data_IF_989071552043
#
_entry.id   IF_989071552043
#
_cell.length_a   1.000
_cell.length_b   1.000
_cell.length_c   1.000
_cell.angle_alpha   90.00
_cell.angle_beta   90.00
_cell.angle_gamma   90.00
#
_symmetry.space_group_name_H-M   'P 1'
#
loop_
_entity.id
_entity.type
_entity.pdbx_description
1 polymer ?
#
# COMPACT_ATOMS: atom_id res chain seq x y z
N UNK A 1 13.19 -26.09 -0.21
CA UNK A 1 12.33 -25.22 -1.34
C UNK A 1 13.24 -25.29 -2.55
N UNK A 2 13.01 -25.48 -4.32
CA UNK A 2 13.74 -25.11 -5.42
C UNK A 2 14.03 -23.88 -5.13
N UNK A 3 13.36 -22.97 -4.97
CA UNK A 3 13.39 -21.71 -4.91
C UNK A 3 13.46 -20.87 -4.07
N UNK A 4 13.99 -20.04 -3.76
CA UNK A 4 14.35 -18.76 -2.86
C UNK A 4 13.01 -18.08 -2.42
N UNK A 5 12.93 -18.46 -1.15
CA UNK A 5 11.53 -17.53 -0.76
C UNK A 5 12.18 -15.98 -0.01
N UNK A 6 12.78 -15.63 -0.76
CA UNK A 6 13.77 -14.00 -0.54
C UNK A 6 12.97 -13.28 0.13
N UNK A 7 11.25 -13.52 -0.69
CA UNK A 7 10.19 -12.18 -0.61
C UNK A 7 9.32 -12.39 0.74
N UNK A 8 10.08 -13.51 1.55
CA UNK A 8 9.05 -13.52 3.20
C UNK A 8 7.86 -14.11 3.19
N UNK A 9 7.03 -14.18 1.81
CA UNK A 9 5.56 -14.62 2.19
C UNK A 9 5.43 -16.39 2.36
N UNK A 10 6.19 -16.89 2.15
CA UNK A 10 6.46 -18.70 2.82
C UNK A 10 7.03 -18.59 3.91
N UNK A 11 5.94 -18.65 4.80
CA UNK A 11 6.57 -18.57 6.19
C UNK A 11 6.90 -19.82 6.59
N UNK A 12 7.65 -20.78 7.08
CA UNK A 12 7.88 -21.66 7.89
C UNK A 12 7.96 -21.58 9.42
N UNK A 13 7.61 -20.77 10.06
CA UNK A 13 7.65 -20.51 11.18
C UNK A 13 7.11 -19.29 11.86
N UNK A 14 6.11 -18.82 12.69
CA UNK A 14 5.35 -17.88 13.01
C UNK A 14 6.78 -17.06 13.85
N UNK A 15 7.30 -17.71 14.74
CA UNK A 15 8.31 -16.47 15.85
C UNK A 15 9.64 -16.61 15.72
N UNK A 16 10.37 -17.31 14.32
CA UNK A 16 11.73 -17.05 14.11
C UNK A 16 12.20 -16.16 13.10
N UNK A 17 13.38 -15.47 13.51
CA UNK A 17 13.50 -14.79 12.80
C UNK A 17 14.31 -15.29 11.20
N UNK A 18 13.69 -14.81 9.94
CA UNK A 18 15.10 -15.26 8.97
C UNK A 18 16.49 -14.76 9.16
N UNK A 19 17.39 -15.25 9.43
CA UNK A 19 18.80 -14.94 9.55
C UNK A 19 19.10 -14.36 8.74
N UNK A 20 19.17 -14.49 7.65
CA UNK A 20 19.46 -14.00 6.30
C UNK A 20 19.05 -12.17 6.30
N UNK A 21 18.60 -11.49 7.60
CA UNK A 21 18.27 -10.22 7.58
C UNK A 21 18.36 -9.80 8.88
N UNK A 22 19.17 -10.65 9.90
CA UNK A 22 19.99 -10.32 11.34
C UNK A 22 19.29 -11.27 12.46
N UNK A 23 19.65 -10.66 13.56
CA UNK A 23 19.18 -11.42 14.64
C UNK A 23 18.15 -11.16 15.46
N UNK A 24 17.49 -11.54 16.46
CA UNK A 24 16.59 -10.79 17.53
C UNK A 24 17.34 -9.51 18.08
N UNK A 25 18.45 -9.46 18.21
CA UNK A 25 19.08 -8.45 19.09
C UNK A 25 18.73 -6.97 18.08
N UNK A 26 19.18 -7.02 16.18
CA UNK A 26 19.58 -6.49 15.41
C UNK A 26 18.01 -6.27 15.64
N UNK A 27 17.17 -6.42 15.29
CA UNK A 27 15.63 -6.30 14.93
C UNK A 27 14.77 -5.03 16.26
N UNK A 28 15.34 -5.98 17.15
CA UNK A 28 14.98 -5.28 18.77
C UNK A 28 15.59 -3.58 18.78
N UNK A 29 16.87 -3.64 18.47
CA UNK A 29 17.62 -2.48 18.35
C UNK A 29 17.20 -1.35 17.17
N UNK A 30 16.75 -1.73 16.01
CA UNK A 30 16.03 -1.05 14.68
C UNK A 30 14.97 -1.02 14.95
N UNK A 31 13.83 -1.52 15.62
CA UNK A 31 12.45 -0.43 16.53
C UNK A 31 13.37 0.42 17.40
N UNK A 32 13.80 0.02 18.51
CA UNK A 32 14.58 1.20 19.52
C UNK A 32 14.56 1.99 18.90
N UNK A 33 15.86 2.18 17.83
CA UNK A 33 15.94 3.56 17.40
C UNK A 33 14.96 3.95 16.37
N UNK A 34 13.76 3.54 15.41
CA UNK A 34 12.86 3.69 15.07
C UNK A 34 12.04 5.00 16.20
N UNK A 35 11.79 3.87 17.54
CA UNK A 35 11.18 5.05 18.05
C UNK A 35 11.96 6.24 18.73
N UNK A 36 12.89 6.27 18.82
CA UNK A 36 13.36 7.76 19.18
C UNK A 36 13.76 8.76 18.19
N UNK A 37 13.41 8.06 17.04
CA UNK A 37 12.97 8.93 15.82
C UNK A 37 11.87 9.44 15.70
N UNK A 38 10.91 8.91 16.63
CA UNK A 38 9.32 8.99 16.46
C UNK A 38 8.31 8.22 15.45
N UNK A 39 9.22 7.06 14.99
CA UNK A 39 8.56 6.24 13.90
C UNK A 39 8.24 5.40 14.37
N UNK A 40 6.94 4.57 13.86
CA UNK A 40 5.95 3.43 14.30
C UNK A 40 6.67 2.42 13.16
N UNK A 41 6.70 1.09 14.20
CA UNK A 41 7.05 0.24 12.94
C UNK A 41 5.78 -1.06 12.68
N UNK A 42 5.75 -1.46 11.58
CA UNK A 42 4.68 -2.55 11.27
C UNK A 42 5.17 -3.56 10.95
N UNK A 43 5.02 -4.30 11.57
CA UNK A 43 5.04 -5.88 10.69
C UNK A 43 4.13 -6.76 9.97
N UNK A 44 4.86 -6.88 8.99
CA UNK A 44 4.16 -7.10 7.75
C UNK A 44 4.00 -8.86 8.08
N UNK A 45 2.57 -9.39 8.29
CA UNK A 45 1.98 -10.27 9.17
C UNK A 45 1.14 -11.56 7.69
N UNK A 46 1.83 -12.56 7.41
CA UNK A 46 0.67 -13.96 6.96
C UNK A 46 0.08 -14.54 7.56
N UNK A 47 -1.54 -14.24 7.70
CA UNK A 47 -2.17 -15.77 8.44
C UNK A 47 -3.43 -16.24 7.45
N UNK A 48 -3.29 -16.33 6.38
CA UNK A 48 -3.63 -17.09 5.23
C UNK A 48 -3.01 -18.51 5.12
N UNK A 49 -1.93 -18.27 5.28
CA UNK A 49 -0.98 -19.51 4.72
C UNK A 49 0.28 -19.77 5.24
N UNK A 50 0.66 -20.53 5.31
CA UNK A 50 2.55 -21.54 5.55
C UNK A 50 2.79 -22.04 4.23
N UNK A 51 4.18 -22.03 4.39
CA UNK A 51 4.63 -23.32 3.63
C UNK A 51 4.53 -24.55 3.66
N UNK A 52 4.71 -25.98 2.57
CA UNK A 52 4.39 -26.83 3.37
C UNK A 52 5.66 -27.48 4.39
N UNK A 53 6.73 -26.59 4.18
CA UNK A 53 7.85 -27.39 5.62
C UNK A 53 7.79 -26.66 6.41
N UNK A 54 6.29 -26.08 6.77
CA UNK A 54 6.15 -25.54 8.35
C UNK A 54 5.85 -26.82 9.44
N UNK A 55 6.52 -27.04 10.51
CA UNK A 55 6.07 -28.32 11.11
C UNK A 55 4.72 -28.40 11.17
N UNK A 56 3.75 -27.14 11.44
CA UNK A 56 2.44 -27.71 11.79
C UNK A 56 2.02 -28.16 10.38
N UNK A 57 1.99 -28.05 9.57
CA UNK A 57 1.94 -28.92 8.36
C UNK A 57 1.71 -30.17 8.72
N UNK A 58 2.95 -30.91 8.42
CA UNK A 58 2.93 -32.33 8.84
C UNK A 58 2.29 -32.61 10.41
N UNK A 59 2.31 -31.98 11.22
CA UNK A 59 1.87 -32.53 12.82
C UNK A 59 0.28 -32.19 12.94
N UNK A 60 -0.20 -31.21 12.00
CA UNK A 60 -1.98 -31.02 12.24
C UNK A 60 -2.41 -30.61 10.62
N UNK A 61 -2.48 -31.32 9.50
CA UNK A 61 -2.60 -31.60 8.23
C UNK A 61 -4.22 -30.82 8.50
N UNK A 62 -5.39 -31.49 9.02
CA UNK A 62 -6.66 -31.23 9.34
C UNK A 62 -6.67 -29.34 9.73
N UNK A 63 -5.96 -28.80 9.97
CA UNK A 63 -5.74 -27.45 10.30
C UNK A 63 -6.19 -26.15 9.01
N UNK A 64 -5.78 -27.32 7.65
CA UNK A 64 -5.89 -26.47 6.27
C UNK A 64 -6.70 -27.38 5.27
N UNK A 65 -7.24 -26.07 4.57
CA UNK A 65 -8.00 -26.51 3.61
C UNK A 65 -7.53 -27.33 2.53
N UNK A 66 -8.76 -28.52 2.29
CA UNK A 66 -8.47 -29.20 1.15
C UNK A 66 -7.77 -28.81 -0.25
N UNK A 67 -6.40 -29.41 -0.60
CA UNK A 67 -5.64 -28.85 -1.44
C UNK A 67 -7.01 -28.95 -3.30
N UNK A 68 -8.09 -30.10 -2.82
CA UNK A 68 -8.71 -30.26 -3.90
C UNK A 68 -10.32 -30.20 -4.05
N UNK A 69 -10.92 -29.59 -4.73
CA UNK A 69 -12.83 -29.72 -4.41
C UNK A 69 -12.91 -30.98 -4.76
N UNK A 70 -14.53 -30.97 -4.27
CA UNK A 70 -15.13 -32.26 -4.24
C UNK A 70 -15.46 -32.82 -5.70
N UNK A 71 -15.39 -31.93 -6.56
CA UNK A 71 -15.40 -32.56 -7.90
C UNK A 71 -14.21 -32.74 -8.64
N UNK A 72 -12.77 -32.76 -7.32
CA UNK A 72 -11.31 -33.26 -8.17
C UNK A 72 -10.32 -32.24 -8.90
N UNK A 73 -11.29 -31.14 -8.80
CA UNK A 73 -10.34 -30.25 -9.28
C UNK A 73 -9.31 -29.10 -8.60
N UNK A 74 -8.43 -28.90 -8.80
CA UNK A 74 -7.23 -28.10 -7.71
C UNK A 74 -7.50 -26.47 -7.30
N UNK A 75 -7.73 -26.49 -5.70
CA UNK A 75 -8.34 -25.45 -5.47
C UNK A 75 -7.47 -24.22 -5.13
N UNK A 76 -6.29 -24.36 -6.23
CA UNK A 76 -5.19 -23.29 -6.05
C UNK A 76 -5.92 -22.08 -7.20
N UNK A 77 -5.50 -21.19 -6.84
CA UNK A 77 -5.42 -19.57 -7.31
C UNK A 77 -7.12 -18.92 -7.77
N UNK A 78 -7.77 -19.59 -7.15
CA UNK A 78 -9.24 -19.11 -7.36
C UNK A 78 -9.33 -17.89 -6.28
N UNK A 79 -8.90 -17.37 -7.08
CA UNK A 79 -9.09 -15.70 -5.74
C UNK A 79 -10.31 -15.23 -5.51
N UNK A 80 -11.57 -15.15 -6.83
CA UNK A 80 -12.48 -14.89 -5.93
C UNK A 80 -13.36 -16.15 -5.55
N UNK A 81 -13.38 -17.08 -6.52
CA UNK A 81 -14.68 -17.78 -6.47
C UNK A 81 -14.24 -18.80 -4.95
N UNK A 82 -13.15 -19.04 -4.36
CA UNK A 82 -12.66 -19.86 -3.48
C UNK A 82 -11.82 -19.50 -2.20
N UNK A 83 -12.16 -17.44 -2.07
CA UNK A 83 -11.77 -17.05 -1.63
C UNK A 83 -10.68 -17.31 -0.51
N UNK A 84 -12.22 -17.68 0.78
CA UNK A 84 -12.25 -18.49 1.98
C UNK A 84 -10.47 -19.48 2.17
N UNK A 85 -10.43 -20.57 1.03
CA UNK A 85 -9.96 -21.87 1.06
C UNK A 85 -9.12 -21.97 0.05
N UNK A 86 -9.08 -21.19 -1.26
CA UNK A 86 -8.05 -21.20 -1.91
C UNK A 86 -6.83 -21.45 -1.81
N UNK A 87 -6.08 -22.06 -2.10
CA UNK A 87 -3.98 -22.08 -1.50
C UNK A 87 -3.33 -21.30 -2.67
N UNK A 88 -2.86 -20.72 -2.21
CA UNK A 88 -1.94 -19.56 -3.83
C UNK A 88 -1.22 -20.35 -4.46
N UNK A 89 -0.73 -21.37 -4.09
CA UNK A 89 0.25 -22.70 -4.81
C UNK A 89 -0.03 -23.65 -4.28
N UNK A 90 0.49 -24.93 -4.77
CA UNK A 90 0.55 -26.35 -4.27
C UNK A 90 1.78 -26.18 -2.95
N UNK A 91 2.73 -25.97 -2.88
CA UNK A 91 3.66 -25.76 -1.50
C UNK A 91 3.23 -24.71 -1.10
N UNK A 92 1.56 -23.95 -0.49
CA UNK A 92 1.22 -22.65 0.52
C UNK A 92 -0.45 -23.59 0.80
N UNK A 93 -0.37 -24.69 1.70
CA UNK A 93 -1.57 -24.72 2.14
C UNK A 93 -2.28 -23.27 3.15
N UNK A 94 -3.90 -23.34 2.72
CA UNK A 94 -4.27 -22.34 3.47
C UNK A 94 -5.06 -22.63 4.96
N UNK A 95 -4.90 -21.99 6.35
CA UNK A 95 -5.55 -22.20 6.78
C UNK A 95 -6.90 -22.25 6.79
N UNK A 96 -7.55 -23.54 7.81
CA UNK A 96 -9.04 -23.52 7.62
C UNK A 96 -9.47 -22.76 8.58
N UNK A 97 -9.82 -21.60 8.85
CA UNK A 97 -10.14 -20.65 9.93
C UNK A 97 -11.63 -20.89 10.65
N UNK A 98 -12.24 -21.84 9.76
CA UNK A 98 -13.59 -22.13 10.71
C UNK A 98 -13.17 -23.55 11.79
N UNK A 99 -11.90 -23.67 11.92
CA UNK A 99 -11.59 -24.21 13.06
C UNK A 99 -11.32 -23.34 14.20
N UNK A 100 -11.79 -23.13 15.11
CA UNK A 100 -11.37 -22.58 16.04
C UNK A 100 -9.67 -22.47 16.65
N UNK A 101 -9.71 -23.64 16.65
CA UNK A 101 -8.12 -23.72 17.70
C UNK A 101 -7.34 -23.02 16.59
N UNK A 102 -7.23 -23.03 15.38
CA UNK A 102 -6.66 -22.56 13.98
C UNK A 102 -6.45 -20.92 14.39
N UNK A 103 -7.80 -20.12 14.80
CA UNK A 103 -7.82 -18.78 15.05
C UNK A 103 -7.78 -18.50 16.47
N UNK A 104 -7.08 -19.21 17.40
CA UNK A 104 -6.65 -18.79 18.61
C UNK A 104 -5.21 -19.21 18.25
N UNK A 105 -4.80 -20.27 17.87
CA UNK A 105 -2.86 -20.45 17.80
C UNK A 105 -2.61 -19.07 16.92
N UNK A 106 -3.12 -18.94 15.81
CA UNK A 106 -2.57 -17.70 15.14
C UNK A 106 -2.66 -16.49 15.52
N UNK A 107 -3.61 -16.23 15.85
CA UNK A 107 -4.14 -14.68 17.04
C UNK A 107 -3.20 -14.65 18.29
N UNK A 108 -3.24 -16.12 19.05
CA UNK A 108 -2.15 -16.31 20.19
C UNK A 108 -0.64 -16.00 19.50
N UNK A 109 0.23 -16.47 18.55
CA UNK A 109 1.16 -15.98 17.82
C UNK A 109 1.44 -15.25 17.87
N UNK A 110 0.59 -14.20 17.00
CA UNK A 110 0.52 -13.13 16.28
C UNK A 110 0.60 -11.49 17.97
N UNK A 111 -0.07 -12.47 19.01
CA UNK A 111 0.23 -11.74 20.10
C UNK A 111 1.32 -11.50 20.88
N UNK A 112 2.09 -13.10 20.77
CA UNK A 112 3.98 -13.04 21.31
C UNK A 112 4.17 -12.10 20.51
N UNK A 113 4.55 -11.90 19.37
CA UNK A 113 5.20 -11.49 18.45
C UNK A 113 5.04 -9.46 18.73
N UNK A 114 4.14 -9.39 19.37
CA UNK A 114 3.47 -7.66 19.95
C UNK A 114 4.20 -7.61 20.96
N UNK A 115 4.02 -8.39 21.91
CA UNK A 115 4.98 -8.26 23.25
C UNK A 115 6.06 -8.90 23.22
N UNK A 116 6.57 -9.65 22.67
CA UNK A 116 7.41 -9.42 22.10
C UNK A 116 9.22 -8.40 21.98
N UNK A 117 8.38 -8.16 20.09
CA UNK A 117 9.38 -6.85 19.32
C UNK A 117 9.05 -6.02 19.52
N UNK A 118 7.49 -5.56 20.34
CA UNK A 118 6.85 -4.13 20.89
C UNK A 118 6.70 -3.55 19.58
N UNK A 119 6.03 -4.12 18.15
CA UNK A 119 5.66 -3.48 17.14
C UNK A 119 4.55 -2.38 17.12
N UNK A 120 4.06 -1.26 16.41
CA UNK A 120 3.10 -0.42 16.83
C UNK A 120 2.03 -0.66 15.79
N UNK A 121 2.17 -1.60 15.02
CA UNK A 121 0.83 -2.41 14.40
C UNK A 121 1.29 -3.57 13.40
N UNK A 122 0.25 -3.91 12.50
CA UNK A 122 0.60 -5.41 11.18
C UNK A 122 0.09 -4.21 10.13
N UNK A 123 1.13 -4.32 9.20
CA UNK A 123 0.33 -4.77 7.90
C UNK A 123 0.23 -6.23 7.92
N UNK A 124 -1.43 -6.56 7.10
CA UNK A 124 -1.73 -7.77 7.02
C UNK A 124 -1.91 -8.31 5.49
N UNK A 125 -0.97 -9.09 5.17
CA UNK A 125 -1.03 -9.89 3.95
C UNK A 125 -2.36 -10.65 3.66
N UNK A 126 -2.86 -10.49 2.33
CA UNK A 126 -3.68 -11.28 1.58
C UNK A 126 -5.50 -11.25 2.57
N UNK A 127 -5.75 -10.04 2.87
CA UNK A 127 -6.48 -9.97 4.05
C UNK A 127 -7.87 -10.41 3.71
N UNK A 128 -8.17 -10.68 2.24
CA UNK A 128 -9.26 -10.85 1.68
C UNK A 128 -9.40 -12.33 1.47
N UNK A 129 -8.73 -12.97 1.69
CA UNK A 129 -8.28 -14.31 2.05
C UNK A 129 -8.59 -15.10 3.23
N UNK A 130 -8.75 -13.85 4.06
CA UNK A 130 -8.90 -14.39 5.64
C UNK A 130 -10.09 -13.79 5.94
N UNK A 131 -11.14 -14.90 7.31
CA UNK A 131 -12.28 -14.40 7.31
C UNK A 131 -12.54 -13.52 8.05
N UNK A 132 -13.59 -12.33 8.59
CA UNK A 132 -13.73 -11.81 9.41
C UNK A 132 -14.05 -12.26 10.62
N UNK A 133 -14.81 -13.38 10.76
CA UNK A 133 -14.39 -14.38 12.39
C UNK A 133 -12.86 -14.23 13.05
N UNK A 134 -11.59 -14.14 12.14
CA UNK A 134 -10.58 -14.21 12.39
C UNK A 134 -9.99 -12.49 12.87
N UNK A 135 -10.74 -11.60 12.14
CA UNK A 135 -10.44 -10.34 12.16
C UNK A 135 -10.21 -9.65 13.53
N UNK A 136 -11.72 -10.28 13.51
CA UNK A 136 -12.25 -9.58 15.17
C UNK A 136 -12.17 -10.47 16.35
N UNK A 137 -11.22 -11.83 16.30
CA UNK A 137 -10.61 -12.23 17.46
C UNK A 137 -9.41 -11.62 17.78
N UNK A 138 -8.63 -11.20 16.34
CA UNK A 138 -7.19 -10.88 16.38
C UNK A 138 -7.09 -9.38 17.08
N UNK A 139 -8.40 -8.62 16.92
CA UNK A 139 -8.40 -7.52 17.06
C UNK A 139 -9.16 -7.20 18.35
N UNK A 140 -9.58 -8.29 19.11
CA UNK A 140 -10.18 -8.15 20.20
C UNK A 140 -9.44 -8.34 21.66
N UNK A 141 -8.12 -9.04 21.34
CA UNK A 141 -7.19 -9.57 21.71
C UNK A 141 -6.29 -8.29 21.84
N UNK A 142 -5.53 -7.98 20.52
CA UNK A 142 -5.14 -6.59 20.52
C UNK A 142 -5.53 -5.25 21.71
N UNK A 143 -6.59 -5.39 21.44
CA UNK A 143 -7.90 -4.03 22.19
C UNK A 143 -7.41 -4.52 24.10
N UNK A 144 -7.87 -5.85 24.18
CA UNK A 144 -7.88 -5.94 25.58
C UNK A 144 -6.57 -6.18 26.13
N UNK A 145 -5.54 -6.94 26.18
CA UNK A 145 -4.64 -7.45 26.23
C UNK A 145 -3.04 -6.83 25.90
N UNK A 146 -3.17 -5.88 24.69
CA UNK A 146 -2.07 -4.82 24.71
C UNK A 146 -3.29 -3.16 24.61
N UNK A 147 -3.50 -2.53 24.20
CA UNK A 147 -4.16 -1.49 23.88
C UNK A 147 -4.36 -0.68 25.25
N UNK A 148 -5.75 -1.51 26.03
CA UNK A 148 -6.29 -1.05 27.23
C UNK A 148 -4.94 -1.17 28.14
N UNK A 149 -4.44 -2.48 28.10
CA UNK A 149 -3.03 -2.98 29.21
C UNK A 149 -1.72 -1.55 29.45
N UNK A 150 -1.15 -1.20 28.05
CA UNK A 150 -0.23 -0.90 27.94
C UNK A 150 -0.83 1.06 27.70
N UNK A 151 -2.17 1.08 27.43
CA UNK A 151 -2.35 2.71 26.93
C UNK A 151 -1.32 3.09 25.89
N UNK A 152 -1.13 2.24 24.80
CA UNK A 152 -0.84 2.59 23.25
C UNK A 152 -1.60 2.28 22.46
N UNK A 153 -1.16 3.06 21.19
CA UNK A 153 -2.06 2.58 20.05
C UNK A 153 -1.25 1.22 19.46
N UNK A 154 -2.28 0.77 18.54
CA UNK A 154 -1.91 -0.07 17.48
C UNK A 154 -2.80 -0.37 16.50
N UNK A 155 -1.76 -0.13 15.34
CA UNK A 155 -2.93 0.13 14.28
C UNK A 155 -2.39 -0.53 13.40
N UNK A 156 -3.73 -1.71 12.45
CA UNK A 156 -3.76 -2.70 11.61
C UNK A 156 -4.00 -2.42 10.20
N UNK A 157 -3.28 -2.00 9.37
CA UNK A 157 -3.88 -1.87 7.93
C UNK A 157 -4.17 -3.16 7.01
N UNK A 158 -4.74 -3.57 5.88
CA UNK A 158 -4.99 -4.84 5.61
C UNK A 158 -4.44 -4.22 3.95
N UNK A 159 -3.96 -5.62 3.49
CA UNK A 159 -3.91 -5.55 1.96
C UNK A 159 -5.09 -6.54 1.27
N UNK A 160 -6.10 -5.58 0.60
CA UNK A 160 -7.25 -6.16 -0.17
C UNK A 160 -7.15 -5.61 -1.73
N UNK A 161 -6.82 -6.28 -2.81
CA UNK A 161 -7.31 -6.08 -3.96
C UNK A 161 -8.82 -6.90 -4.70
N UNK A 162 -9.64 -5.59 -4.53
CA UNK A 162 -11.15 -5.70 -5.22
C UNK A 162 -11.98 -4.63 -5.21
N UNK A 163 -13.23 -4.62 -4.90
CA UNK A 163 -14.47 -3.80 -4.91
C UNK A 163 -14.33 -3.01 -3.83
N UNK A 164 -14.73 -1.19 -3.62
CA UNK A 164 -14.61 -1.01 -2.24
C UNK A 164 -15.80 -1.20 -1.65
N UNK A 165 -16.79 -2.00 -1.64
CA UNK A 165 -17.26 -2.71 -0.76
C UNK A 165 -16.65 -4.21 -0.08
N UNK A 166 -16.06 -4.54 -0.48
CA UNK A 166 -14.94 -5.85 -0.40
C UNK A 166 -14.23 -5.61 0.36
N UNK A 167 -13.09 -4.31 0.09
CA UNK A 167 -12.02 -3.90 1.21
C UNK A 167 -12.74 -2.83 1.83
N UNK A 168 -14.08 -2.30 1.96
CA UNK A 168 -14.73 -1.37 2.84
C UNK A 168 -15.25 -2.49 4.34
N UNK A 169 -15.81 -3.66 3.72
CA UNK A 169 -15.99 -4.77 5.05
C UNK A 169 -15.13 -4.94 6.13
N UNK A 170 -13.99 -5.00 5.58
CA UNK A 170 -12.82 -5.31 6.81
C UNK A 170 -12.77 -3.95 7.45
N UNK A 171 -12.68 -2.70 7.53
CA UNK A 171 -12.36 -1.61 7.51
C UNK A 171 -13.79 -1.12 9.06
N UNK A 172 -13.64 -1.59 10.33
CA UNK A 172 -14.96 -1.16 10.96
C UNK A 172 -13.79 -1.44 12.80
N UNK A 173 -14.51 -0.97 14.09
CA UNK A 173 -13.90 -0.55 15.10
C UNK A 173 -13.80 -2.01 15.43
N UNK A 174 -14.26 -3.55 14.88
CA UNK A 174 -14.17 -4.82 15.50
C UNK A 174 -13.34 -5.53 14.34
N UNK A 175 -12.40 -5.47 13.53
CA UNK A 175 -11.30 -5.56 12.54
C UNK A 175 -10.35 -4.89 12.02
N UNK A 176 -10.19 -4.21 10.80
CA UNK A 176 -9.28 -3.58 10.77
C UNK A 176 -9.28 -2.31 10.57
N UNK A 177 -8.39 -1.02 11.03
CA UNK A 177 -8.69 0.40 10.96
C UNK A 177 -8.41 0.65 9.98
N UNK A 178 -7.84 0.01 8.55
CA UNK A 178 -7.76 0.65 7.23
C UNK A 178 -7.22 -0.66 6.29
N UNK A 179 -7.21 -0.05 5.36
CA UNK A 179 -6.65 -1.19 4.55
C UNK A 179 -5.87 -0.22 2.91
N UNK A 180 -5.21 -0.82 2.29
CA UNK A 180 -4.52 0.05 0.88
C UNK A 180 -5.54 0.29 0.25
N UNK A 181 -5.73 1.35 -0.89
CA UNK A 181 -6.68 1.50 -1.54
C UNK A 181 -6.06 1.72 -2.92
N UNK A 182 -6.03 0.32 -3.36
CA UNK A 182 -5.18 -0.04 -5.12
C UNK A 182 -7.09 0.48 -5.66
N UNK A 183 -7.97 1.20 -5.47
CA UNK A 183 -8.77 1.66 -6.54
C UNK A 183 -8.44 3.31 -6.78
N UNK A 184 -7.99 3.97 -6.24
CA UNK A 184 -7.38 4.77 -5.71
C UNK A 184 -6.02 4.87 -7.06
N UNK A 185 -4.79 4.10 -6.18
CA UNK A 185 -3.89 3.62 -7.21
C UNK A 185 -3.94 3.49 -8.51
N UNK A 186 -5.15 2.70 -9.08
CA UNK A 186 -5.01 1.92 -10.48
C UNK A 186 -5.61 3.22 -11.10
N UNK A 187 -6.57 3.95 -10.62
CA UNK A 187 -7.69 5.60 -11.09
C UNK A 187 -5.82 6.47 -11.35
N UNK A 188 -4.90 6.76 -10.38
CA UNK A 188 -3.97 7.52 -10.70
C UNK A 188 -3.22 7.03 -11.71
N UNK A 189 -3.01 5.28 -11.77
CA UNK A 189 -2.45 4.88 -13.04
C UNK A 189 -2.84 4.75 -14.16
N UNK A 190 -4.17 5.09 -14.41
CA UNK A 190 -4.97 5.31 -15.52
C UNK A 190 -5.22 7.10 -15.58
N UNK A 191 -4.94 7.59 -14.99
CA UNK A 191 -5.32 8.81 -15.68
C UNK A 191 -3.86 9.39 -15.90
N UNK A 192 -2.44 8.89 -15.34
CA UNK A 192 -1.51 9.34 -15.62
C UNK A 192 -0.65 8.39 -16.44
N UNK A 193 -0.78 7.26 -16.83
CA UNK A 193 -0.18 6.52 -17.87
C UNK A 193 -0.96 6.04 -19.22
N UNK A 194 -2.13 5.83 -18.91
CA UNK A 194 -3.07 5.65 -19.93
C UNK A 194 -4.03 6.93 -20.78
N UNK A 195 -3.45 7.54 -20.01
CA UNK A 195 -4.41 9.57 -20.48
C UNK A 195 -5.54 9.77 -20.15
N UNK A 196 -6.62 8.95 -19.32
CA UNK A 196 -7.88 8.83 -19.08
C UNK A 196 -8.05 9.64 -18.39
N UNK A 197 -9.38 11.09 -18.60
CA UNK A 197 -10.05 12.33 -17.92
C UNK A 197 -9.41 11.84 -16.41
N UNK A 198 -9.45 13.27 -15.66
CA UNK A 198 -9.45 13.20 -14.25
C UNK A 198 -10.55 12.72 -13.53
N UNK A 199 -11.82 12.78 -13.99
CA UNK A 199 -13.11 12.26 -14.03
C UNK A 199 -13.30 11.07 -13.35
N UNK A 200 -11.84 9.93 -13.82
CA UNK A 200 -11.58 8.67 -13.36
C UNK A 200 -11.08 8.60 -11.79
N UNK A 201 -10.15 9.07 -11.73
CA UNK A 201 -9.50 9.40 -10.54
C UNK A 201 -10.54 10.19 -9.31
N UNK A 202 -11.37 11.31 -9.59
CA UNK A 202 -12.12 12.06 -8.55
C UNK A 202 -13.62 11.02 -8.33
N UNK A 203 -13.96 10.16 -9.62
CA UNK A 203 -15.12 9.31 -9.11
C UNK A 203 -14.55 8.33 -8.16
N UNK A 204 -13.40 7.83 -7.99
CA UNK A 204 -13.09 6.94 -7.12
C UNK A 204 -12.48 7.46 -5.82
N UNK A 205 -12.47 8.59 -5.74
CA UNK A 205 -11.68 9.21 -4.73
C UNK A 205 -12.94 8.98 -4.00
N UNK A 206 -14.26 9.96 -4.21
CA UNK A 206 -15.85 9.95 -4.09
C UNK A 206 -16.14 8.76 -3.69
N UNK A 207 -15.97 8.00 -4.44
CA UNK A 207 -16.56 6.47 -4.01
C UNK A 207 -15.49 6.16 -2.57
N UNK A 208 -13.81 6.27 -2.55
CA UNK A 208 -13.26 6.20 -1.56
C UNK A 208 -13.91 6.37 -0.15
N UNK A 209 -14.44 8.24 -0.71
CA UNK A 209 -14.98 8.99 1.02
C UNK A 209 -16.60 8.28 0.93
N UNK A 210 -17.09 7.87 0.19
CA UNK A 210 -18.54 7.45 0.80
C UNK A 210 -18.43 6.11 1.29
N UNK A 211 -17.25 4.98 1.04
CA UNK A 211 -17.15 3.74 1.81
C UNK A 211 -16.29 3.82 2.87
N UNK A 212 -15.52 4.66 3.17
CA UNK A 212 -14.99 4.60 4.39
C UNK A 212 -14.91 5.93 5.10
N UNK A 213 -15.55 6.65 4.80
CA UNK A 213 -15.64 8.41 5.67
C UNK A 213 -14.62 9.77 5.20
N UNK A 214 -15.26 10.21 5.62
CA UNK A 214 -14.16 11.65 5.11
C UNK A 214 -12.68 11.76 5.87
N UNK A 215 -12.74 10.75 7.24
CA UNK A 215 -11.55 11.12 7.26
C UNK A 215 -11.02 9.59 7.94
N UNK A 216 -11.31 8.92 7.08
CA UNK A 216 -10.55 7.42 6.87
C UNK A 216 -9.25 7.72 6.98
N UNK A 217 -8.13 6.56 7.40
CA UNK A 217 -6.97 6.20 7.64
C UNK A 217 -6.41 4.99 6.27
N UNK A 218 -7.01 5.47 5.03
CA UNK A 218 -6.80 4.30 4.30
C UNK A 218 -5.43 4.62 3.85
N UNK A 219 -4.71 3.52 3.40
CA UNK A 219 -3.17 3.62 2.72
C UNK A 219 -3.32 4.14 1.10
N UNK A 220 -3.22 5.26 0.78
CA UNK A 220 -2.96 5.76 -0.61
C UNK A 220 -1.24 5.61 -1.08
N UNK A 221 -1.15 4.49 -1.98
CA UNK A 221 0.20 3.65 -2.58
C UNK A 221 0.65 4.29 -3.83
N UNK A 222 2.02 4.48 -3.93
CA UNK A 222 2.51 5.15 -5.02
C UNK A 222 2.66 3.54 -6.18
N UNK A 223 2.84 2.71 -4.90
CA UNK A 223 3.28 1.19 -5.67
C UNK A 223 3.40 0.43 -4.71
N UNK A 224 3.68 -0.92 -4.87
CA UNK A 224 4.15 -1.94 -4.00
C UNK A 224 4.98 -3.35 -4.74
N UNK A 225 5.43 -4.12 -3.68
CA UNK A 225 6.19 -5.28 -4.24
C UNK A 225 5.28 -5.84 -5.27
N UNK A 226 4.36 -6.13 -5.56
CA UNK A 226 3.79 -7.19 -6.72
C UNK A 226 3.03 -6.26 -7.80
N UNK A 227 4.18 -5.02 -7.84
CA UNK A 227 3.50 -4.05 -8.96
C UNK A 227 4.49 -3.34 -9.74
N UNK A 228 4.73 -3.54 -11.10
CA UNK A 228 6.25 -2.56 -11.86
C UNK A 228 5.87 -1.53 -11.05
N UNK A 229 7.12 -0.52 -11.47
CA UNK A 229 7.44 0.82 -10.56
C UNK A 229 6.54 1.66 -11.47
N UNK A 230 5.85 2.54 -10.83
CA UNK A 230 5.63 3.84 -11.54
C UNK A 230 6.26 4.42 -12.27
N UNK A 231 7.21 4.91 -12.36
CA UNK A 231 8.58 5.33 -12.79
C UNK A 231 8.61 4.75 -14.35
N UNK A 232 8.69 3.43 -14.01
CA UNK A 232 8.90 3.54 -15.31
C UNK A 232 7.76 3.14 -16.78
N UNK A 233 6.38 2.74 -16.23
CA UNK A 233 5.68 3.04 -16.97
C UNK A 233 5.06 5.00 -16.95
N UNK A 234 5.77 5.71 -16.25
CA UNK A 234 5.68 7.10 -16.47
C UNK A 234 6.35 7.70 -18.07
N UNK A 235 7.47 6.71 -17.94
CA UNK A 235 8.46 7.39 -18.88
C UNK A 235 8.38 6.15 -20.28
N UNK A 236 7.33 5.36 -20.09
CA UNK A 236 7.13 4.61 -21.23
C UNK A 236 8.03 3.37 -21.10
N UNK A 237 9.08 2.97 -20.45
CA UNK A 237 9.80 1.80 -20.30
C UNK A 237 9.13 0.74 -20.52
N UNK A 238 8.01 0.76 -19.67
CA UNK A 238 7.03 -0.15 -19.25
C UNK A 238 5.66 0.01 -19.86
N UNK A 239 4.64 -0.70 -20.45
CA UNK A 239 3.33 -1.22 -20.85
C UNK A 239 2.38 -1.33 -20.13
N UNK A 240 1.72 -0.90 -19.82
CA UNK A 240 0.44 -1.17 -19.25
C UNK A 240 -0.51 -2.92 -19.78
N UNK A 241 -0.23 -2.79 -21.26
CA UNK A 241 -0.46 -3.91 -21.96
C UNK A 241 0.49 -5.00 -21.41
N UNK A 242 1.88 -4.81 -21.56
CA UNK A 242 2.92 -6.05 -21.10
C UNK A 242 2.65 -6.97 -19.70
N UNK A 243 2.91 -7.95 -19.77
CA UNK A 243 3.54 -8.62 -18.66
C UNK A 243 4.99 -8.31 -18.24
N UNK A 244 5.05 -7.14 -16.94
CA UNK A 244 5.75 -6.36 -16.30
C UNK A 244 6.68 -7.59 -15.72
N UNK A 245 6.39 -8.72 -15.08
CA UNK A 245 6.93 -9.44 -14.67
C UNK A 245 8.23 -10.28 -15.88
N UNK A 246 7.48 -10.94 -16.95
CA UNK A 246 8.64 -11.31 -17.86
C UNK A 246 9.44 -10.36 -18.84
N UNK A 247 8.89 -8.77 -18.56
CA UNK A 247 9.29 -8.08 -19.19
C UNK A 247 11.02 -7.93 -18.31
N UNK A 248 10.50 -7.62 -16.73
CA UNK A 248 11.88 -7.99 -15.84
C UNK A 248 13.49 -8.98 -16.25
N UNK A 249 12.22 -10.36 -16.54
CA UNK A 249 13.56 -11.23 -16.81
C UNK A 249 14.00 -10.96 -18.48
N UNK A 250 13.68 -10.41 -19.20
CA UNK A 250 14.01 -10.43 -20.70
C UNK A 250 14.43 -9.20 -20.74
N UNK A 251 14.81 -8.20 -20.23
CA UNK A 251 15.49 -6.76 -20.72
C UNK A 251 15.03 -6.23 -18.83
N UNK A 252 16.69 -5.66 -18.92
CA UNK A 252 16.58 -4.48 -18.03
C UNK A 252 15.83 -3.18 -18.46
N UNK A 253 14.72 -2.88 -17.47
CA UNK A 253 13.33 -2.29 -17.22
C UNK A 253 14.02 -0.45 -16.56
N UNK A 254 14.56 0.16 -17.28
CA UNK A 254 14.69 1.77 -16.66
C UNK A 254 13.60 2.53 -16.54
N UNK A 255 13.55 4.18 -16.88
CA UNK A 255 12.81 5.03 -17.06
C UNK A 255 12.27 5.17 -18.44
N UNK A 256 12.98 4.89 -19.70
CA UNK A 256 12.42 5.67 -20.77
C UNK A 256 12.94 6.61 -21.02
N UNK A 257 11.11 7.44 -21.42
CA UNK A 257 11.52 9.36 -20.94
C UNK A 257 11.71 9.63 -19.42
N UNK A 258 12.84 9.45 -18.95
CA UNK A 258 13.60 10.52 -17.81
C UNK A 258 12.40 11.57 -17.36
N UNK A 259 12.34 12.60 -18.46
CA UNK A 259 11.81 13.68 -17.46
C UNK A 259 10.13 13.63 -17.35
N UNK A 260 10.05 12.73 -18.57
CA UNK A 260 8.01 12.69 -18.14
C UNK A 260 8.04 11.92 -17.24
N UNK A 261 8.65 10.75 -17.18
CA UNK A 261 8.62 10.07 -16.02
C UNK A 261 9.10 10.43 -14.22
N UNK A 262 9.70 11.16 -14.61
CA UNK A 262 10.22 11.96 -12.61
C UNK A 262 8.51 12.99 -12.71
N UNK A 263 8.57 13.62 -13.55
CA UNK A 263 7.41 14.74 -13.92
C UNK A 263 5.85 14.31 -13.22
N UNK A 264 5.35 13.03 -13.72
CA UNK A 264 4.20 12.01 -14.03
C UNK A 264 4.62 11.74 -12.19
N UNK A 265 5.87 11.25 -11.73
CA UNK A 265 5.98 10.75 -10.17
C UNK A 265 5.54 11.88 -9.30
N UNK A 266 6.08 13.49 -9.32
CA UNK A 266 5.72 14.59 -9.00
C UNK A 266 4.38 14.47 -8.71
N UNK A 267 3.22 14.55 -9.45
CA UNK A 267 2.16 14.74 -9.83
C UNK A 267 1.90 13.76 -8.99
N UNK A 268 1.99 12.21 -9.26
CA UNK A 268 1.81 10.73 -8.41
C UNK A 268 1.69 11.33 -6.70
N UNK A 269 2.96 11.69 -6.34
CA UNK A 269 3.03 12.01 -5.17
C UNK A 269 2.12 13.00 -4.62
N UNK A 270 1.93 14.39 -5.44
CA UNK A 270 1.42 15.07 -4.53
C UNK A 270 -0.38 14.99 -4.38
N UNK A 271 -0.88 13.83 -5.17
CA UNK A 271 -1.80 13.39 -5.01
C UNK A 271 -2.02 12.59 -4.06
N UNK A 272 -1.27 11.36 -3.75
CA UNK A 272 -0.86 11.17 -2.86
C UNK A 272 -0.86 11.56 -1.59
N UNK A 273 -0.29 12.59 -1.21
CA UNK A 273 -0.29 13.36 -0.23
C UNK A 273 -0.92 14.19 0.21
N UNK A 274 -2.18 14.78 -0.62
CA UNK A 274 -3.01 15.67 -0.54
C UNK A 274 -4.63 15.26 -0.99
N UNK A 275 -5.10 14.27 -0.98
CA UNK A 275 -5.92 13.89 -1.18
C UNK A 275 -6.39 13.26 0.15
N UNK A 276 -7.58 12.48 0.91
CA UNK A 276 -7.67 12.60 2.10
C UNK A 276 -7.24 10.52 2.06
N UNK A 277 -6.73 10.22 3.51
CA UNK A 277 -6.46 9.07 3.27
C UNK A 277 -5.19 9.58 4.06
N UNK A 278 -3.99 8.10 4.12
CA UNK A 278 -2.72 7.91 4.47
C UNK A 278 -1.46 7.86 3.30
N UNK A 279 -1.06 9.01 2.97
CA UNK A 279 -0.12 8.63 1.92
C UNK A 279 1.13 7.20 2.36
N UNK A 280 0.90 6.43 1.36
CA UNK A 280 2.22 5.41 1.13
C UNK A 280 2.92 5.42 0.29
N UNK A 281 4.49 5.22 0.67
CA UNK A 281 4.95 5.60 -0.31
C UNK A 281 5.68 3.87 -0.33
N UNK A 282 6.21 2.99 -1.62
CA UNK A 282 6.85 1.62 -1.71
C UNK A 282 8.51 2.16 -2.11
N UNK A 283 9.25 1.81 -1.01
CA UNK A 283 10.64 2.10 -0.74
C UNK A 283 11.14 2.36 -2.12
N UNK A 284 12.28 3.43 -2.36
CA UNK A 284 12.45 3.69 -3.74
C UNK A 284 11.62 4.62 -4.78
N UNK A 285 10.18 4.72 -4.74
CA UNK A 285 9.86 5.89 -5.38
C UNK A 285 9.80 6.92 -4.81
N UNK A 286 9.77 7.20 -3.82
CA UNK A 286 10.61 9.01 -3.11
C UNK A 286 11.95 9.32 -4.44
N UNK A 287 12.64 8.29 -4.83
CA UNK A 287 13.74 8.47 -5.74
C UNK A 287 13.23 8.05 -6.96
N UNK A 288 12.53 7.85 -7.57
CA UNK A 288 11.62 7.19 -8.74
C UNK A 288 12.56 5.77 -8.96
N UNK A 289 12.86 5.17 -8.51
CA UNK A 289 13.64 3.93 -8.55
C UNK A 289 12.77 3.38 -9.84
N UNK A 290 13.24 2.59 -10.78
CA UNK A 290 12.75 2.26 -12.10
C UNK A 290 12.40 0.57 -11.89
N UNK A 291 11.90 0.06 -12.52
CA UNK A 291 12.00 -1.98 -12.87
C UNK A 291 10.22 -1.95 -13.18
N UNK A 292 10.30 -3.45 -13.53
CA UNK A 292 9.66 -4.54 -13.87
C UNK A 292 8.81 -4.71 -12.58
N UNK A 293 8.01 -5.89 -12.75
CA UNK A 293 7.18 -6.92 -11.29
C UNK A 293 7.93 -7.48 -10.51
N UNK A 294 7.89 -8.06 -9.87
CA UNK A 294 8.31 -9.13 -9.20
C UNK A 294 9.25 -9.90 -9.67
N UNK A 295 10.79 -10.68 -9.45
CA UNK A 295 11.06 -9.86 -8.70
C UNK A 295 12.00 -8.42 -8.50
N UNK A 296 11.80 -8.11 -10.19
CA UNK A 296 12.81 -6.27 -10.51
C UNK A 296 12.29 -5.48 -10.01
N UNK A 297 10.81 -4.87 -9.28
CA UNK A 297 10.19 -4.30 -8.84
C UNK A 297 11.35 -3.99 -7.08
N UNK A 298 11.40 -4.99 -6.36
CA UNK A 298 12.52 -5.30 -5.52
C UNK A 298 13.88 -5.18 -5.67
N UNK A 299 14.53 -4.16 -6.55
CA UNK A 299 15.70 -3.56 -6.39
C UNK A 299 16.59 -3.17 -4.72
N UNK A 300 17.45 -3.11 -4.97
CA UNK A 300 18.27 -3.13 -3.43
C UNK A 300 17.90 -1.13 -3.90
N UNK A 301 17.60 -0.53 -2.23
CA UNK A 301 17.52 0.47 -1.92
C UNK A 301 18.93 1.53 -2.20
N UNK A 302 18.65 2.63 -3.10
CA UNK A 302 19.91 3.27 -3.71
C UNK A 302 19.78 4.83 -2.84
N UNK A 303 20.78 4.29 -1.66
CA UNK A 303 20.95 5.69 -0.43
C UNK A 303 21.81 6.83 -0.77
N UNK A 304 23.11 6.41 -1.72
CA UNK A 304 23.90 6.99 -1.69
C UNK A 304 24.26 7.56 -4.23
N UNK A 305 24.69 8.54 -3.84
CA UNK A 305 25.12 8.48 -5.59
C UNK A 305 24.18 8.51 -6.75
N UNK A 306 22.68 9.26 -5.86
CA UNK A 306 21.82 9.87 -6.79
C UNK A 306 21.74 11.13 -7.78
N UNK A 307 21.23 10.87 -8.99
CA UNK A 307 21.73 11.43 -9.90
C UNK A 307 20.78 12.91 -9.74
N UNK A 308 20.36 13.99 -10.72
CA UNK A 308 20.49 15.04 -10.49
C UNK A 308 18.18 14.93 -10.55
N UNK A 309 17.72 13.89 -11.35
CA UNK A 309 15.88 13.76 -10.92
C UNK A 309 15.97 12.81 -9.78
N UNK A 310 16.90 12.22 -9.63
CA UNK A 310 16.22 11.64 -8.15
C UNK A 310 16.89 12.28 -7.21
N UNK A 311 17.71 13.11 -6.26
CA UNK A 311 17.41 14.08 -5.84
C UNK A 311 16.34 15.20 -5.82
N UNK A 312 16.10 15.72 -6.78
CA UNK A 312 15.03 16.26 -7.67
C UNK A 312 13.90 15.58 -6.75
N UNK A 313 13.08 14.50 -7.25
CA UNK A 313 11.69 14.25 -6.91
C UNK A 313 11.98 14.13 -5.15
N UNK A 314 12.99 12.99 -4.71
CA UNK A 314 13.34 13.53 -3.31
C UNK A 314 12.87 14.42 -2.31
N UNK A 315 13.38 15.56 -2.77
CA UNK A 315 13.03 16.82 -1.91
C UNK A 315 11.93 17.29 -2.16
N UNK A 316 11.36 16.96 -3.04
CA UNK A 316 9.80 17.08 -3.81
C UNK A 316 9.03 16.32 -2.25
N UNK A 317 9.29 14.75 -2.55
CA UNK A 317 8.25 14.43 -1.88
C UNK A 317 8.48 14.50 -0.44
N UNK A 318 9.64 15.22 0.36
CA UNK A 318 10.21 15.40 1.82
C UNK A 318 9.30 16.46 1.27
N UNK A 319 9.37 17.86 0.38
CA UNK A 319 8.13 18.65 0.98
C UNK A 319 6.53 18.03 0.84
N UNK A 320 6.17 17.45 0.22
CA UNK A 320 4.65 17.43 0.36
C UNK A 320 4.59 16.61 1.30
N UNK A 321 5.28 15.64 1.85
CA UNK A 321 5.05 14.90 3.12
C UNK A 321 4.97 16.18 4.23
N UNK A 322 6.03 17.19 4.61
CA UNK A 322 6.01 17.94 5.42
C UNK A 322 5.01 18.94 5.40
N UNK A 323 4.38 18.92 4.10
CA UNK A 323 3.22 19.86 3.98
C UNK A 323 2.06 19.28 4.70
N UNK A 324 2.01 17.77 4.15
CA UNK A 324 0.50 17.23 4.97
C UNK A 324 0.85 17.05 6.19
N UNK A 325 2.47 16.56 6.93
CA UNK A 325 2.15 16.70 8.17
C UNK A 325 2.31 17.93 9.24
N UNK A 326 1.65 18.97 8.49
CA UNK A 326 2.23 20.21 9.37
C UNK A 326 0.60 21.26 8.73
N UNK A 327 -0.30 20.72 7.73
CA UNK A 327 -1.36 21.27 7.30
C UNK A 327 -2.59 20.24 8.20
N UNK A 328 -3.51 21.26 8.47
CA UNK A 328 -5.08 20.76 9.19
C UNK A 328 -5.95 20.48 7.76
N UNK A 329 -5.71 21.43 6.92
CA UNK A 329 -6.72 21.32 5.58
C UNK A 329 -6.06 19.86 5.18
N UNK A 330 -4.81 19.22 4.71
CA UNK A 330 -4.70 17.96 4.48
C UNK A 330 -5.00 17.20 5.12
N UNK A 331 -4.96 17.11 6.52
CA UNK A 331 -4.68 16.13 7.70
C UNK A 331 -6.37 15.47 7.89
N UNK A 332 -7.03 16.95 8.24
CA UNK A 332 -8.65 16.99 8.89
C UNK A 332 -9.45 17.25 8.20
N UNK A 333 -9.15 17.82 6.52
CA UNK A 333 -10.19 19.08 5.74
C UNK A 333 -10.70 18.59 4.92
N UNK A 334 -11.99 19.10 4.43
CA UNK A 334 -12.89 18.36 3.58
C UNK A 334 -12.34 18.86 2.14
N UNK A 335 -12.54 17.43 1.04
CA UNK A 335 -12.32 18.06 -0.16
C UNK A 335 -13.36 18.03 -1.05
N UNK A 336 -12.94 19.16 -1.80
CA UNK A 336 -14.15 19.80 -2.86
C UNK A 336 -12.88 19.98 -3.99
N UNK A 337 -13.99 19.50 -5.43
CA UNK A 337 -13.18 19.72 -6.60
C UNK A 337 -13.52 20.94 -7.25
N UNK A 338 -13.11 22.05 -8.04
CA UNK A 338 -13.47 23.08 -8.46
C UNK A 338 -13.38 22.80 -9.63
N UNK A 339 -12.42 21.75 -10.64
CA UNK A 339 -12.40 22.01 -11.93
C UNK A 339 -11.80 20.36 -12.10
N UNK A 340 -12.57 19.93 -12.82
CA UNK A 340 -12.56 18.41 -13.51
C UNK A 340 -12.53 18.41 -15.08
N UNK A 341 -11.29 18.56 -15.35
CA UNK A 341 -11.26 18.13 -17.27
C UNK A 341 -10.37 16.64 -17.42
N UNK A 342 -10.05 16.90 -18.49
CA UNK A 342 -9.64 15.70 -19.38
C UNK A 342 -7.90 16.02 -19.28
N UNK A 343 -7.68 17.22 -19.03
CA UNK A 343 -6.10 16.95 -18.57
C UNK A 343 -5.85 18.27 -17.24
N UNK A 344 -6.55 18.94 -17.23
CA UNK A 344 -6.53 19.95 -15.88
C UNK A 344 -7.59 19.56 -14.65
N UNK A 345 -6.57 19.39 -13.48
CA UNK A 345 -8.03 19.36 -12.18
C UNK A 345 -7.13 20.04 -11.23
N UNK A 346 -8.70 20.96 -10.42
CA UNK A 346 -8.06 22.10 -9.44
C UNK A 346 -9.46 21.29 -8.14
N UNK A 347 -8.45 21.11 -7.36
CA UNK A 347 -9.60 20.41 -5.84
C UNK A 347 -8.63 21.39 -5.03
N UNK A 348 -9.60 22.02 -3.52
CA UNK A 348 -9.27 22.27 -2.31
C UNK A 348 -9.27 21.41 -1.24
N UNK A 349 -8.11 21.48 -0.24
CA UNK A 349 -8.53 20.57 0.80
C UNK A 349 -9.30 22.05 2.00
N UNK A 350 -10.29 21.90 2.65
CA UNK A 350 -10.29 22.85 3.65
C UNK A 350 -10.67 22.53 5.16
N UNK A 351 -10.20 23.23 6.21
CA UNK A 351 -10.45 22.86 7.69
C UNK A 351 -10.33 24.63 8.73
N UNK A 352 -11.72 24.94 8.81
CA UNK A 352 -12.10 26.27 9.65
C UNK A 352 -11.70 26.89 8.47
N UNK A 353 -10.85 27.94 8.78
CA UNK A 353 -10.13 28.84 7.58
C UNK A 353 -9.54 28.99 6.56
N UNK A 354 -8.74 28.18 7.35
CA UNK A 354 -7.26 27.72 6.15
C UNK A 354 -7.72 26.61 4.69
N UNK A 355 -7.38 27.07 3.77
CA UNK A 355 -7.31 26.19 2.49
C UNK A 355 -6.32 25.73 1.66
N UNK A 356 -6.14 24.86 1.41
CA UNK A 356 -5.30 24.45 0.26
C UNK A 356 -5.42 24.06 -0.92
N UNK A 357 -5.48 24.98 -2.05
CA UNK A 357 -5.74 24.90 -3.53
C UNK A 357 -4.63 24.21 -4.26
N UNK A 358 -5.01 23.12 -5.00
CA UNK A 358 -4.05 22.45 -5.80
C UNK A 358 -4.74 22.04 -7.26
N UNK A 359 -3.57 22.64 -7.87
CA UNK A 359 -3.40 22.71 -9.73
C UNK A 359 -2.61 21.55 -10.26
N UNK A 360 -3.31 21.15 -11.04
CA UNK A 360 -2.80 19.73 -12.05
C UNK A 360 -2.98 20.23 -13.60
N UNK A 361 -1.74 20.01 -14.26
CA UNK A 361 -1.59 20.09 -15.41
C UNK A 361 -0.96 19.01 -15.89
N UNK A 362 -2.14 17.91 -16.30
CA UNK A 362 -0.98 16.57 -16.91
C UNK A 362 -0.73 16.40 -18.08
N UNK A 363 -0.94 18.19 -19.06
CA UNK A 363 -1.29 17.64 -20.74
C UNK A 363 0.54 17.60 -21.05
N UNK A 364 0.62 17.56 -22.26
CA UNK A 364 1.67 18.01 -22.46
C UNK A 364 1.98 19.26 -23.42
N UNK A 365 1.08 19.89 -23.14
CA UNK A 365 1.03 21.81 -23.56
C UNK A 365 0.88 22.18 -22.00
N UNK A 366 1.39 23.67 -22.14
CA UNK A 366 0.99 24.52 -21.44
C UNK A 366 -0.83 24.50 -21.40
N UNK A 367 -1.20 24.80 -19.93
CA UNK A 367 -2.62 25.24 -19.67
C UNK A 367 -2.70 26.50 -18.68
N UNK A 368 -3.70 27.19 -18.86
CA UNK A 368 -3.81 28.31 -17.93
C UNK A 368 -4.59 27.99 -16.86
N UNK A 369 -4.56 28.38 -15.71
CA UNK A 369 -5.63 28.06 -14.45
C UNK A 369 -5.45 29.76 -13.99
N UNK A 370 -7.15 30.00 -13.08
CA UNK A 370 -7.35 31.30 -12.59
C UNK A 370 -7.26 30.98 -10.99
N UNK A 371 -6.75 31.69 -10.12
CA UNK A 371 -6.68 31.56 -8.85
C UNK A 371 -7.37 33.25 -8.31
N UNK A 372 -8.55 33.19 -7.63
CA UNK A 372 -8.77 34.45 -6.77
C UNK A 372 -8.52 35.73 -8.25
N UNK A 373 -9.10 35.49 -9.67
CA UNK A 373 -8.92 36.45 -10.38
C UNK A 373 -7.42 36.52 -10.70
N UNK A 374 -6.45 36.23 -10.32
CA UNK A 374 -5.29 35.84 -10.67
C UNK A 374 -4.86 34.86 -11.73
N UNK A 375 -4.49 35.03 -13.26
CA UNK A 375 -4.26 34.05 -14.16
C UNK A 375 -3.10 33.57 -13.82
N UNK A 376 -2.42 32.15 -14.05
CA UNK A 376 -1.05 32.20 -14.26
C UNK A 376 -1.06 30.81 -15.08
N UNK A 377 -0.15 30.34 -15.64
CA UNK A 377 0.00 28.83 -16.58
C UNK A 377 0.88 28.12 -15.46
N UNK A 378 0.68 26.68 -15.67
CA UNK A 378 1.59 25.66 -15.62
C UNK A 378 1.76 25.33 -16.50
N UNK A 379 3.14 24.83 -16.83
CA UNK A 379 4.25 24.07 -18.06
C UNK A 379 3.69 22.39 -18.23
N UNK A 380 3.88 21.71 -19.21
CA UNK A 380 3.61 20.25 -19.29
C UNK A 380 3.97 19.62 -17.90
N UNK A 381 3.32 18.79 -17.50
CA UNK A 381 2.93 17.82 -16.20
C UNK A 381 3.76 18.39 -15.31
N UNK A 382 2.69 19.33 -14.55
CA UNK A 382 3.37 20.37 -13.91
C UNK A 382 2.07 20.62 -12.64
N UNK A 383 2.46 21.31 -11.24
CA UNK A 383 1.24 21.79 -10.39
C UNK A 383 1.85 22.67 -9.59
N UNK A 384 0.98 23.27 -8.81
CA UNK A 384 0.96 24.26 -8.01
C UNK A 384 0.07 23.87 -7.00
N UNK A 385 1.02 24.65 -5.45
CA UNK A 385 -0.27 24.51 -4.30
C UNK A 385 -0.18 25.95 -3.48
N UNK A 386 -1.40 26.30 -3.31
CA UNK A 386 -1.78 27.73 -2.73
C UNK A 386 -2.35 27.07 -1.20
N UNK A 387 -1.68 27.56 -0.59
CA UNK A 387 -1.65 27.31 1.19
C UNK A 387 -2.54 29.26 1.75
N UNK A 388 -3.94 29.13 1.61
CA UNK A 388 -4.12 30.36 2.59
C UNK A 388 -4.58 30.22 3.56
N UNK A 389 -3.36 30.40 4.50
CA UNK A 389 -3.98 30.31 6.07
C UNK A 389 -4.51 31.47 6.58
#
# INVERSE_FOLDING_TARGET
SKFSAYHGYWPTSFLSLNQAFGTKKDLLSCIALSHQKNINVLLDVVANHIHIDHPLYAAHPEYFTPLYLPDGTMNTEKWDEHRLTTWFDVHMPSFNHDIREVRELLSDSLMELIFEYQFDGFRHDATKHVPSSFWKELTRKIKNQYILQHKKSFYQIGETYGSHKLVGSYVNSGQLDAQFDFNVYDAVMKVLCDDAPFSVLSNVVDKSIATYGDHHLMGNITGNQDKGRSSSYFGKALNRSEDAKAAGWTREIGYGDTVTAFKKMAIMHLINSTIPGLPVIFYGDEIGMPGGNDPDCRRMMKFESLNEYEIKIKKEVSYLLKLRSSSLPLIYGDLKWVEISDHRLVYSRSYGDEIVTIYINKDDVKQEFNHNGLTFALNPYTYKIYNNK
#
